data_IF_453705273332
#
_entry.id   IF_453705273332
#
_cell.length_a   1.000
_cell.length_b   1.000
_cell.length_c   1.000
_cell.angle_alpha   90.00
_cell.angle_beta   90.00
_cell.angle_gamma   90.00
#
_symmetry.space_group_name_H-M   'P 1'
#
loop_
_entity.id
_entity.type
_entity.pdbx_description
1 polymer ?
#
# COMPACT_ATOMS: atom_id res chain seq x y z
N UNK A 1 3.75 -40.65 30.47
CA UNK A 1 3.01 -41.10 28.84
C UNK A 1 1.63 -41.55 29.03
N UNK A 2 0.72 -40.93 28.69
CA UNK A 2 -0.76 -41.09 29.00
C UNK A 2 -1.60 -40.58 28.82
N UNK A 3 -1.61 -39.09 28.07
CA UNK A 3 -2.78 -38.50 27.54
C UNK A 3 -3.59 -39.16 26.57
N UNK A 4 -4.78 -38.49 26.83
CA UNK A 4 -6.09 -39.01 26.13
C UNK A 4 -6.30 -38.10 25.78
N UNK A 5 -6.57 -37.93 24.30
CA UNK A 5 -7.47 -36.82 23.18
C UNK A 5 -8.47 -36.56 23.61
N UNK A 6 -9.47 -35.80 24.02
CA UNK A 6 -10.51 -35.69 23.74
C UNK A 6 -11.19 -34.50 23.06
N UNK A 7 -12.56 -34.75 22.14
CA UNK A 7 -12.94 -34.44 21.16
C UNK A 7 -14.46 -33.56 21.26
N UNK A 8 -14.44 -32.22 22.22
CA UNK A 8 -15.25 -31.76 22.84
C UNK A 8 -16.57 -31.18 22.00
N UNK A 9 -17.78 -31.07 22.21
CA UNK A 9 -19.08 -30.67 21.99
C UNK A 9 -18.82 -29.47 20.66
N UNK A 10 -19.43 -29.38 19.19
CA UNK A 10 -19.19 -28.34 18.65
C UNK A 10 -19.81 -27.33 18.98
N UNK A 11 -19.14 -26.38 18.68
CA UNK A 11 -19.86 -24.88 19.00
C UNK A 11 -19.77 -24.09 17.65
N UNK A 12 -21.06 -24.14 17.74
CA UNK A 12 -21.74 -22.91 16.51
C UNK A 12 -21.95 -21.32 16.80
N UNK A 13 -21.38 -21.07 16.49
CA UNK A 13 -21.19 -19.10 17.12
C UNK A 13 -21.76 -18.18 16.07
N UNK A 14 -22.58 -17.90 15.93
CA UNK A 14 -23.44 -17.25 14.85
C UNK A 14 -23.31 -15.51 15.36
N UNK A 15 -23.90 -15.18 14.29
CA UNK A 15 -23.57 -13.08 14.44
C UNK A 15 -22.63 -12.62 13.99
N UNK A 16 -21.28 -12.93 13.72
CA UNK A 16 -20.21 -12.24 13.63
C UNK A 16 -20.26 -11.47 12.28
N UNK A 17 -19.91 -10.33 12.71
CA UNK A 17 -20.21 -9.65 11.58
C UNK A 17 -18.76 -8.62 10.98
N UNK A 18 -17.54 -9.15 11.90
CA UNK A 18 -16.41 -8.80 11.12
C UNK A 18 -15.49 -9.76 11.91
N UNK A 19 -14.05 -9.69 11.49
CA UNK A 19 -13.07 -10.36 11.16
C UNK A 19 -12.48 -10.64 12.88
N UNK A 20 -12.57 -9.26 13.62
CA UNK A 20 -12.38 -8.97 14.97
C UNK A 20 -13.32 -9.80 15.59
N UNK A 21 -14.67 -9.94 15.37
CA UNK A 21 -15.65 -10.61 16.05
C UNK A 21 -15.12 -12.52 15.86
N UNK A 22 -14.62 -12.62 14.45
CA UNK A 22 -14.14 -13.92 14.41
C UNK A 22 -13.64 -14.38 15.42
N UNK A 23 -12.53 -13.74 15.34
CA UNK A 23 -11.18 -13.93 16.22
C UNK A 23 -11.44 -14.00 17.58
N UNK A 24 -12.14 -13.07 17.82
CA UNK A 24 -12.53 -13.22 19.76
C UNK A 24 -13.47 -14.15 20.20
N UNK A 25 -14.46 -14.65 19.02
CA UNK A 25 -14.88 -15.87 19.23
C UNK A 25 -14.45 -17.18 19.33
N UNK A 26 -13.52 -17.67 18.52
CA UNK A 26 -12.65 -18.43 18.55
C UNK A 26 -11.31 -18.88 19.89
N UNK A 27 -11.18 -17.40 20.00
CA UNK A 27 -10.07 -17.46 21.24
C UNK A 27 -11.49 -17.68 22.36
N UNK A 28 -12.29 -17.15 22.37
CA UNK A 28 -13.09 -16.97 23.92
C UNK A 28 -13.62 -18.81 23.60
N UNK A 29 -13.81 -19.65 22.97
CA UNK A 29 -14.73 -20.89 22.93
C UNK A 29 -13.21 -21.84 23.18
N UNK A 30 -12.21 -21.62 22.56
CA UNK A 30 -10.82 -22.27 22.86
C UNK A 30 -10.19 -22.16 23.95
N UNK A 31 -10.71 -21.43 24.92
CA UNK A 31 -10.71 -21.04 26.56
C UNK A 31 -11.34 -21.86 26.96
N UNK A 32 -12.82 -21.58 26.38
CA UNK A 32 -14.18 -22.20 27.40
C UNK A 32 -14.23 -23.25 27.42
N UNK A 33 -14.11 -24.13 25.77
CA UNK A 33 -14.65 -25.60 26.01
C UNK A 33 -13.87 -26.38 26.36
N UNK A 34 -12.28 -26.35 26.98
CA UNK A 34 -12.05 -27.21 27.71
C UNK A 34 -12.53 -26.89 29.38
N UNK A 35 -12.71 -25.93 29.63
CA UNK A 35 -13.30 -26.03 30.95
C UNK A 35 -14.99 -26.63 31.29
N UNK A 36 -15.64 -26.13 30.11
CA UNK A 36 -17.14 -27.08 30.46
C UNK A 36 -17.07 -28.40 30.30
N UNK A 37 -16.03 -28.90 29.32
CA UNK A 37 -15.70 -30.14 29.06
C UNK A 37 -15.74 -30.95 30.80
N UNK A 38 -14.14 -30.40 31.58
CA UNK A 38 -14.29 -30.55 32.90
C UNK A 38 -15.22 -30.16 34.05
N UNK A 39 -16.20 -29.92 33.65
CA UNK A 39 -17.33 -29.38 34.21
C UNK A 39 -18.06 -30.57 34.21
N UNK A 40 -18.50 -31.09 32.98
CA UNK A 40 -19.91 -31.92 32.49
C UNK A 40 -19.26 -33.43 31.94
N UNK A 41 -18.28 -33.31 31.99
CA UNK A 41 -17.52 -34.67 30.90
C UNK A 41 -18.11 -34.81 29.80
N UNK A 42 -18.82 -33.71 28.93
CA UNK A 42 -19.48 -34.03 27.65
C UNK A 42 -18.48 -34.50 26.89
N UNK A 43 -18.28 -35.14 25.67
CA UNK A 43 -17.88 -35.65 24.56
C UNK A 43 -18.40 -35.34 22.96
N UNK A 44 -17.81 -35.07 22.48
CA UNK A 44 -18.55 -34.86 21.02
C UNK A 44 -19.56 -36.33 21.13
N UNK A 45 -20.90 -36.04 20.55
CA UNK A 45 -21.77 -37.33 20.63
C UNK A 45 -22.72 -37.24 19.62
N UNK A 46 -23.87 -37.45 19.53
CA UNK A 46 -24.78 -37.20 19.15
C UNK A 46 -25.71 -36.21 19.99
N UNK A 47 -26.16 -34.74 19.23
CA UNK A 47 -27.14 -33.68 19.94
C UNK A 47 -25.71 -32.84 20.93
N UNK A 48 -24.61 -33.35 20.78
CA UNK A 48 -23.07 -32.86 21.38
C UNK A 48 -23.12 -31.35 20.44
N UNK A 49 -24.19 -30.52 20.11
CA UNK A 49 -24.08 -29.52 19.11
C UNK A 49 -24.47 -28.45 19.95
N UNK A 50 -24.04 -27.13 20.05
CA UNK A 50 -24.73 -26.24 20.63
C UNK A 50 -24.48 -24.87 19.92
N UNK A 51 -25.90 -24.20 19.70
CA UNK A 51 -26.12 -22.97 18.70
C UNK A 51 -25.36 -21.57 19.96
N UNK A 52 -24.39 -20.64 19.57
CA UNK A 52 -24.07 -19.45 20.85
C UNK A 52 -24.13 -18.33 19.76
N UNK A 53 -24.68 -17.41 20.14
CA UNK A 53 -24.12 -15.88 19.99
C UNK A 53 -22.61 -15.49 20.22
N UNK A 54 -22.86 -14.10 19.96
CA UNK A 54 -21.36 -13.01 19.94
C UNK A 54 -21.83 -12.22 20.54
N UNK A 55 -20.92 -11.68 21.68
CA UNK A 55 -21.42 -10.22 22.36
C UNK A 55 -20.41 -9.70 21.84
N UNK A 56 -19.96 -9.03 21.37
CA UNK A 56 -19.06 -7.58 21.46
C UNK A 56 -18.73 -6.64 21.96
N UNK A 57 -19.45 -6.61 23.15
CA UNK A 57 -18.89 -5.31 24.04
C UNK A 57 -18.38 -6.09 25.34
N UNK A 58 -18.73 -7.49 25.28
CA UNK A 58 -18.80 -8.49 26.57
C UNK A 58 -17.34 -9.72 25.91
N UNK A 59 -17.28 -9.62 24.70
CA UNK A 59 -16.25 -10.19 24.26
C UNK A 59 -16.37 -11.47 24.34
N UNK A 60 -17.74 -12.43 25.17
CA UNK A 60 -18.12 -13.72 25.07
C UNK A 60 -18.86 -14.14 24.05
N UNK A 61 -19.35 -15.11 24.04
CA UNK A 61 -20.30 -16.24 23.85
C UNK A 61 -21.16 -16.53 24.66
N UNK A 62 -22.54 -16.39 24.18
CA UNK A 62 -23.34 -16.69 24.78
C UNK A 62 -24.34 -17.84 24.13
N UNK A 63 -25.32 -18.94 24.95
CA UNK A 63 -26.21 -19.82 24.57
C UNK A 63 -27.52 -18.91 23.98
N UNK A 64 -27.41 -19.31 22.75
CA UNK A 64 -28.41 -19.28 22.27
C UNK A 64 -29.90 -20.18 21.95
N UNK A 65 -29.14 -21.48 21.91
CA UNK A 65 -30.64 -22.43 21.99
C UNK A 65 -29.74 -23.94 22.16
N UNK A 66 -30.06 -24.60 23.07
CA UNK A 66 -29.37 -25.90 23.38
C UNK A 66 -30.91 -26.59 23.12
N UNK A 67 -30.79 -27.18 21.85
CA UNK A 67 -31.78 -28.12 21.22
C UNK A 67 -31.55 -29.84 20.50
N UNK A 68 -32.11 -30.06 21.46
CA UNK A 68 -32.07 -31.68 20.67
C UNK A 68 -32.42 -31.50 19.05
N UNK A 69 -32.33 -32.73 18.27
CA UNK A 69 -32.15 -33.34 16.97
C UNK A 69 -31.67 -31.93 16.02
N UNK A 70 -30.55 -32.71 15.13
CA UNK A 70 -30.28 -32.27 13.67
C UNK A 70 -31.68 -31.94 12.85
N UNK A 71 -31.48 -30.73 12.80
CA UNK A 71 -32.51 -30.30 11.71
C UNK A 71 -32.65 -31.32 10.60
N UNK A 72 -33.70 -32.01 10.59
CA UNK A 72 -34.05 -32.74 8.86
C UNK A 72 -34.47 -32.18 8.41
N UNK A 73 -33.82 -31.38 7.41
CA UNK A 73 -34.43 -30.23 5.94
C UNK A 73 -35.11 -31.21 5.02
N UNK A 74 -34.92 -32.58 5.31
CA UNK A 74 -35.80 -33.54 4.46
C UNK A 74 -35.23 -33.03 2.85
N UNK A 75 -33.70 -32.74 2.40
CA UNK A 75 -33.47 -32.55 1.03
C UNK A 75 -33.78 -33.54 0.14
N UNK A 76 -34.65 -32.65 -1.06
CA UNK A 76 -34.96 -33.78 -2.15
C UNK A 76 -34.77 -32.50 -3.19
N UNK A 77 -34.43 -33.44 -4.76
CA UNK A 77 -34.24 -32.80 -5.70
C UNK A 77 -35.54 -31.77 -6.22
N UNK A 78 -34.79 -30.31 -6.32
CA UNK A 78 -36.13 -29.25 -6.96
C UNK A 78 -36.90 -29.69 -8.11
N UNK A 79 -38.05 -30.48 -8.12
CA UNK A 79 -39.06 -30.88 -9.42
C UNK A 79 -38.85 -29.69 -10.30
N UNK A 80 -38.80 -28.54 -9.93
CA UNK A 80 -39.28 -27.10 -10.61
C UNK A 80 -38.00 -26.71 -11.35
N UNK A 81 -36.61 -26.97 -11.11
CA UNK A 81 -35.68 -26.67 -11.45
C UNK A 81 -34.76 -27.87 -12.36
N UNK A 82 -34.81 -27.60 -13.70
CA UNK A 82 -34.14 -28.37 -14.12
C UNK A 82 -32.64 -28.75 -13.94
N UNK A 83 -31.70 -29.61 -13.82
CA UNK A 83 -30.44 -29.78 -13.87
C UNK A 83 -29.53 -29.15 -14.84
N UNK A 84 -28.79 -28.03 -14.35
CA UNK A 84 -28.00 -27.67 -14.86
C UNK A 84 -26.89 -27.99 -15.58
N UNK A 85 -26.88 -28.37 -16.86
CA UNK A 85 -25.25 -28.90 -17.44
C UNK A 85 -24.38 -27.68 -17.35
N UNK A 86 -23.36 -28.02 -17.06
CA UNK A 86 -21.99 -26.84 -17.27
C UNK A 86 -21.22 -27.62 -18.22
N UNK A 87 -21.67 -27.14 -19.34
CA UNK A 87 -20.13 -28.20 -20.50
C UNK A 87 -19.00 -27.49 -20.32
N UNK A 88 -18.21 -28.08 -21.15
CA UNK A 88 -16.88 -27.55 -21.12
C UNK A 88 -16.36 -25.89 -22.21
N UNK A 89 -17.39 -25.62 -22.70
CA UNK A 89 -17.14 -24.17 -23.14
C UNK A 89 -17.84 -23.13 -22.50
N UNK A 90 -18.53 -23.60 -21.63
CA UNK A 90 -18.98 -22.20 -20.79
C UNK A 90 -17.65 -22.46 -19.34
N UNK A 91 -17.37 -23.37 -19.14
CA UNK A 91 -16.08 -23.55 -18.23
C UNK A 91 -15.16 -22.94 -18.72
N UNK A 92 -14.56 -22.92 -20.21
CA UNK A 92 -13.51 -22.24 -20.48
C UNK A 92 -13.98 -20.65 -20.95
N UNK A 93 -14.82 -20.40 -21.02
CA UNK A 93 -15.22 -18.99 -20.88
C UNK A 93 -15.36 -18.23 -19.56
N UNK A 94 -15.69 -18.94 -18.69
CA UNK A 94 -15.78 -18.41 -17.40
C UNK A 94 -14.30 -18.39 -16.92
N UNK A 95 -13.56 -19.38 -17.48
CA UNK A 95 -11.99 -19.66 -16.69
C UNK A 95 -11.12 -18.18 -17.73
N UNK A 96 -11.47 -17.99 -18.76
CA UNK A 96 -10.79 -17.31 -19.51
C UNK A 96 -10.97 -15.94 -19.08
N UNK A 97 -12.26 -15.72 -18.64
CA UNK A 97 -12.98 -14.02 -18.02
C UNK A 97 -12.31 -14.11 -16.45
N UNK A 98 -11.43 -14.94 -15.94
CA UNK A 98 -11.45 -14.55 -14.44
C UNK A 98 -9.60 -13.49 -14.18
N UNK A 99 -10.11 -12.43 -13.93
CA UNK A 99 -8.89 -12.11 -13.61
C UNK A 99 -7.33 -12.04 -12.90
N UNK A 100 -6.36 -12.42 -12.77
CA UNK A 100 -5.50 -12.61 -11.86
C UNK A 100 -6.09 -12.59 -10.88
N UNK A 101 -5.32 -13.67 -9.57
CA UNK A 101 -5.66 -13.40 -8.67
C UNK A 101 -4.54 -12.54 -7.63
N UNK A 102 -5.28 -11.76 -6.49
CA UNK A 102 -4.45 -11.00 -5.64
C UNK A 102 -3.20 -11.94 -5.37
N UNK A 103 -2.93 -12.94 -4.71
CA UNK A 103 -1.98 -13.51 -4.57
C UNK A 103 -1.39 -13.83 -5.49
N UNK A 104 -1.77 -14.15 -6.40
CA UNK A 104 -0.76 -14.95 -7.36
C UNK A 104 0.20 -13.78 -8.13
N UNK A 105 -0.70 -12.40 -8.03
CA UNK A 105 -0.28 -11.21 -8.66
C UNK A 105 0.82 -10.83 -7.97
N UNK A 106 0.55 -10.68 -6.36
CA UNK A 106 1.76 -10.42 -5.39
C UNK A 106 3.16 -11.62 -6.18
N UNK A 107 3.07 -12.77 -5.97
CA UNK A 107 4.19 -13.62 -5.99
C UNK A 107 4.10 -13.04 -7.35
N UNK A 108 4.51 -12.62 -8.64
CA UNK A 108 4.01 -11.98 -9.64
C UNK A 108 5.13 -10.83 -9.56
N UNK A 109 4.53 -9.99 -8.42
CA UNK A 109 5.82 -8.77 -9.02
C UNK A 109 6.45 -9.05 -7.92
N UNK A 110 6.51 -9.94 -7.15
CA UNK A 110 8.01 -10.25 -6.38
C UNK A 110 9.14 -10.78 -7.18
N UNK A 111 8.61 -11.96 -8.16
CA UNK A 111 9.24 -12.39 -8.46
C UNK A 111 9.75 -11.63 -9.87
N UNK A 112 9.06 -11.21 -10.39
CA UNK A 112 9.36 -10.23 -11.56
C UNK A 112 9.74 -8.58 -11.69
N UNK A 113 9.32 -8.26 -10.81
CA UNK A 113 9.75 -7.02 -10.12
C UNK A 113 10.70 -6.36 -9.04
N UNK A 114 10.82 -7.35 -8.26
CA UNK A 114 11.52 -7.63 -7.10
C UNK A 114 11.03 -6.79 -6.22
N UNK A 115 9.47 -6.54 -6.07
CA UNK A 115 8.76 -5.72 -5.29
C UNK A 115 8.62 -6.15 -3.87
N UNK A 116 8.63 -5.31 -2.46
CA UNK A 116 8.35 -6.29 -1.30
C UNK A 116 7.14 -6.66 -1.13
N UNK A 117 7.59 -7.73 -0.91
CA UNK A 117 5.94 -8.13 -0.45
C UNK A 117 4.61 -7.47 0.49
N UNK A 118 5.39 -6.38 1.67
CA UNK A 118 4.68 -5.73 2.11
C UNK A 118 3.94 -4.61 1.07
N UNK A 119 4.83 -3.89 0.61
CA UNK A 119 4.44 -2.36 -0.45
C UNK A 119 3.97 -3.13 -2.06
N UNK A 120 3.63 -5.00 -2.12
CA UNK A 120 2.89 -5.36 -2.97
C UNK A 120 1.50 -5.43 -2.16
N UNK A 121 1.27 -6.07 -0.73
CA UNK A 121 0.03 -6.15 -0.06
C UNK A 121 -0.48 -4.59 0.12
N UNK A 122 -0.09 -3.76 0.34
CA UNK A 122 -1.03 -2.68 -0.11
C UNK A 122 -1.59 -2.30 -1.42
N UNK A 123 -0.50 -2.52 -2.38
CA UNK A 123 -1.34 -2.24 -3.82
C UNK A 123 -2.09 -3.53 -4.49
N UNK A 124 -2.36 -4.32 -3.74
CA UNK A 124 -3.75 -5.43 -4.07
C UNK A 124 -4.45 -5.50 -3.50
N UNK A 125 -4.86 -4.61 -2.25
CA UNK A 125 -6.25 -4.59 -1.79
C UNK A 125 -7.43 -4.36 -2.69
N UNK A 126 -7.13 -3.21 -3.45
CA UNK A 126 -7.90 -3.10 -4.80
C UNK A 126 -8.35 -3.29 -5.90
N UNK A 127 -8.57 -3.95 -6.79
CA UNK A 127 -7.90 -4.02 -8.57
C UNK A 127 -7.66 -3.22 -9.01
N UNK A 128 -8.72 -2.32 -8.88
CA UNK A 128 -7.80 -0.58 -9.45
C UNK A 128 -6.66 -0.79 -9.97
N UNK A 129 -6.36 -0.72 -8.30
CA UNK A 129 -5.03 0.17 -8.00
C UNK A 129 -3.52 -0.52 -8.50
N UNK A 130 -4.16 -1.93 -8.25
CA UNK A 130 -3.17 -3.08 -9.21
C UNK A 130 -3.26 -2.79 -10.26
N UNK A 131 -4.27 -2.92 -11.08
CA UNK A 131 -4.23 -2.57 -12.30
C UNK A 131 -3.19 -1.26 -13.06
N UNK A 132 -3.62 0.08 -12.29
CA UNK A 132 -2.72 0.85 -12.41
C UNK A 132 -1.54 0.80 -12.33
N UNK A 133 -0.96 -0.12 -11.14
CA UNK A 133 0.24 -0.18 -10.88
C UNK A 133 1.09 -1.26 -12.00
N UNK A 134 0.37 -2.17 -12.45
CA UNK A 134 1.06 -2.81 -13.90
C UNK A 134 1.35 -2.06 -14.75
N UNK A 135 -0.28 -1.26 -15.17
CA UNK A 135 -0.18 -0.39 -16.30
C UNK A 135 0.81 0.44 -16.04
N UNK A 136 1.33 1.28 -14.84
CA UNK A 136 2.44 2.50 -14.79
C UNK A 136 4.38 1.37 -14.84
N UNK A 137 3.88 0.32 -14.79
CA UNK A 137 5.49 -0.44 -14.50
C UNK A 137 5.41 -0.81 -16.39
N UNK A 138 4.27 -0.90 -17.14
CA UNK A 138 4.81 -1.63 -18.23
C UNK A 138 5.03 -0.19 -18.97
N UNK A 139 4.23 1.07 -18.62
CA UNK A 139 5.02 2.35 -19.37
C UNK A 139 6.34 2.44 -19.11
N UNK A 140 6.48 2.48 -17.78
CA UNK A 140 7.98 2.74 -17.17
C UNK A 140 9.13 1.46 -18.54
N UNK A 141 8.82 0.49 -18.45
CA UNK A 141 9.77 -0.33 -18.64
C UNK A 141 9.24 -0.30 -20.70
N UNK A 142 8.62 0.28 -21.09
CA UNK A 142 8.41 0.65 -22.67
C UNK A 142 9.10 1.86 -23.06
N UNK A 143 9.28 2.86 -21.85
CA UNK A 143 10.02 4.01 -21.88
C UNK A 143 11.10 4.01 -21.40
N UNK A 144 12.04 2.43 -21.56
CA UNK A 144 13.50 2.02 -21.70
C UNK A 144 13.66 1.94 -19.48
N UNK A 145 13.24 2.25 -18.79
CA UNK A 145 13.60 1.66 -17.19
C UNK A 145 13.50 -0.12 -17.43
N UNK A 146 15.02 -0.57 -16.93
CA UNK A 146 14.50 -2.14 -16.81
C UNK A 146 13.41 -2.42 -16.03
N UNK A 147 12.72 -3.78 -16.27
CA UNK A 147 11.78 -3.89 -15.69
C UNK A 147 11.82 -4.17 -14.19
N UNK A 148 12.94 -4.84 -13.61
CA UNK A 148 13.19 -5.15 -11.97
C UNK A 148 13.15 -3.29 -11.15
N UNK A 149 13.95 -2.34 -12.17
CA UNK A 149 13.64 -0.96 -11.58
C UNK A 149 12.39 -0.06 -11.84
N UNK A 150 11.63 -0.32 -12.92
CA UNK A 150 10.52 0.10 -13.06
C UNK A 150 9.70 0.00 -11.91
N UNK A 151 9.77 -1.76 -11.77
CA UNK A 151 8.72 -1.78 -10.16
C UNK A 151 8.78 -1.04 -9.07
N UNK A 152 10.32 -1.27 -9.04
CA UNK A 152 10.54 -0.17 -7.24
C UNK A 152 10.49 1.51 -7.37
N UNK A 153 10.55 1.82 -8.83
CA UNK A 153 10.58 3.20 -9.09
C UNK A 153 8.88 3.41 -9.08
N UNK A 154 7.93 3.00 -9.99
CA UNK A 154 6.53 3.00 -9.62
C UNK A 154 5.96 2.80 -8.46
N UNK A 155 6.60 1.95 -7.72
CA UNK A 155 5.97 1.33 -6.41
C UNK A 155 6.16 2.78 -5.69
N UNK A 156 7.40 3.91 -5.22
CA UNK A 156 8.36 4.45 -4.64
C UNK A 156 7.00 5.77 -5.24
N UNK A 157 6.86 5.65 -6.35
CA UNK A 157 5.74 7.01 -6.40
C UNK A 157 4.33 6.93 -6.00
N UNK A 158 3.90 5.66 -6.04
CA UNK A 158 2.27 5.28 -6.19
C UNK A 158 2.19 5.36 -4.27
N UNK A 159 3.18 4.50 -3.71
CA UNK A 159 3.22 4.44 -2.27
C UNK A 159 3.75 5.85 -1.54
N UNK A 160 4.32 6.85 -1.53
CA UNK A 160 5.12 7.46 -1.03
C UNK A 160 4.53 9.02 -1.15
N UNK A 161 3.95 9.00 -2.25
CA UNK A 161 3.56 10.39 -3.12
C UNK A 161 1.94 10.28 -3.00
N UNK A 162 1.30 8.94 -4.21
CA UNK A 162 -0.18 9.06 -4.47
C UNK A 162 -0.60 8.46 -3.19
N UNK A 163 -0.21 8.23 -2.80
CA UNK A 163 -1.01 7.03 -0.97
C UNK A 163 -1.25 8.06 0.02
N UNK A 164 -0.45 9.17 -0.17
CA UNK A 164 -0.62 10.39 0.87
C UNK A 164 -1.71 11.49 0.43
N UNK A 165 -1.33 11.60 -0.96
CA UNK A 165 -2.65 12.19 -1.72
C UNK A 165 -4.04 11.80 -1.39
N UNK A 166 -4.43 10.33 -2.01
CA UNK A 166 -5.14 9.59 -1.77
C UNK A 166 -5.93 9.57 -0.49
N UNK A 167 -5.55 9.60 0.80
CA UNK A 167 -5.64 9.61 2.06
C UNK A 167 -6.61 11.05 2.31
N UNK A 168 -5.61 11.86 1.66
CA UNK A 168 -5.68 13.32 1.96
C UNK A 168 -7.66 13.53 1.70
N UNK A 169 -7.50 13.13 0.45
CA UNK A 169 -8.60 13.17 -0.36
C UNK A 169 -9.89 12.10 -0.36
N UNK A 170 -9.16 10.71 0.53
CA UNK A 170 -10.18 9.96 0.85
C UNK A 170 -10.77 9.02 -0.28
N UNK A 171 -9.71 8.94 -0.73
CA UNK A 171 -10.27 7.98 -2.35
C UNK A 171 -8.83 7.17 -2.92
N UNK A 172 -9.61 6.13 -3.83
CA UNK A 172 -8.32 4.83 -3.48
C UNK A 172 -7.50 5.33 -4.66
N UNK A 173 -6.03 5.04 -4.77
CA UNK A 173 -4.90 5.22 -5.61
C UNK A 173 -5.30 5.32 -7.14
N UNK A 174 -6.10 4.18 -7.60
CA UNK A 174 -6.49 4.94 -8.82
C UNK A 174 -7.68 5.90 -9.03
N UNK A 175 -8.03 6.76 -8.36
CA UNK A 175 -9.03 7.29 -7.98
C UNK A 175 -8.27 9.10 -7.83
N UNK A 176 -7.24 8.96 -7.82
CA UNK A 176 -6.47 10.13 -7.52
C UNK A 176 -6.09 11.06 -9.01
N UNK A 177 -6.42 10.49 -10.02
CA UNK A 177 -6.63 11.08 -10.81
C UNK A 177 -5.03 11.31 -12.18
N UNK A 178 -3.89 10.53 -11.68
CA UNK A 178 -2.81 10.18 -12.38
C UNK A 178 -3.61 8.93 -13.40
N UNK A 179 -2.33 9.07 -14.57
CA UNK A 179 -2.68 8.22 -16.17
C UNK A 179 -0.75 7.20 -15.26
N UNK A 180 -1.22 6.21 -15.95
CA UNK A 180 -0.17 5.46 -16.01
C UNK A 180 1.17 5.74 -16.34
N UNK A 181 0.81 6.38 -17.62
CA UNK A 181 2.35 7.09 -18.51
C UNK A 181 2.77 8.44 -17.47
N UNK A 182 1.93 8.78 -16.54
CA UNK A 182 2.15 10.18 -16.05
C UNK A 182 2.69 9.63 -14.84
N UNK A 183 2.62 8.78 -14.33
CA UNK A 183 3.41 7.50 -13.15
C UNK A 183 4.63 7.34 -13.34
N UNK A 184 4.56 6.84 -14.64
CA UNK A 184 5.60 6.19 -15.57
C UNK A 184 6.99 7.41 -15.86
N UNK A 185 6.27 8.67 -16.31
CA UNK A 185 7.26 9.83 -16.58
C UNK A 185 7.75 10.09 -14.96
N UNK A 186 7.13 10.57 -14.18
CA UNK A 186 7.58 10.79 -12.44
C UNK A 186 8.85 9.87 -12.11
N UNK A 187 8.42 8.48 -12.06
CA UNK A 187 9.39 7.18 -11.81
C UNK A 187 10.70 7.72 -13.06
N UNK A 188 10.58 7.71 -13.98
CA UNK A 188 11.71 7.87 -14.96
C UNK A 188 12.76 9.49 -14.46
N UNK A 189 11.66 10.60 -14.56
CA UNK A 189 12.62 11.52 -13.67
C UNK A 189 13.19 11.91 -12.38
N UNK A 190 12.86 10.57 -12.07
CA UNK A 190 13.75 10.59 -10.27
C UNK A 190 14.93 9.32 -10.99
N UNK A 191 14.34 8.53 -11.54
CA UNK A 191 15.71 7.49 -11.91
C UNK A 191 16.66 7.78 -12.51
N UNK A 192 16.41 9.03 -13.24
CA UNK A 192 17.30 10.00 -13.92
C UNK A 192 18.08 10.60 -13.19
N UNK A 193 17.83 11.41 -12.27
CA UNK A 193 18.19 12.57 -11.13
C UNK A 193 17.86 13.75 -11.70
N UNK A 194 16.71 13.91 -12.48
CA UNK A 194 16.08 14.86 -12.70
C UNK A 194 15.58 15.82 -11.85
N UNK A 195 14.73 15.22 -11.28
CA UNK A 195 13.66 15.89 -10.27
C UNK A 195 14.35 15.07 -8.61
N UNK A 196 14.43 16.27 -8.07
CA UNK A 196 14.25 16.04 -6.39
C UNK A 196 13.30 15.03 -5.71
N UNK A 197 12.85 14.49 -4.76
CA UNK A 197 12.07 13.52 -4.18
C UNK A 197 10.67 14.52 -3.57
N UNK A 198 11.41 15.46 -3.36
CA UNK A 198 10.32 16.60 -2.64
C UNK A 198 9.58 17.39 -3.90
N UNK A 199 10.20 17.58 -4.88
CA UNK A 199 9.51 18.29 -6.11
C UNK A 199 8.90 17.27 -7.19
N UNK A 200 9.12 16.04 -7.13
CA UNK A 200 7.94 14.66 -7.17
C UNK A 200 7.07 14.24 -6.59
N UNK A 201 7.03 14.45 -5.23
CA UNK A 201 5.64 15.38 -4.47
C UNK A 201 4.70 15.94 -4.86
N UNK A 202 5.38 17.51 -5.53
CA UNK A 202 4.51 18.66 -6.31
C UNK A 202 4.01 18.18 -7.25
N UNK A 203 4.89 17.35 -7.97
CA UNK A 203 4.64 17.02 -9.32
C UNK A 203 3.33 15.98 -9.62
N UNK A 204 3.41 14.89 -8.42
CA UNK A 204 2.29 14.20 -8.58
C UNK A 204 0.68 14.86 -7.68
N UNK A 205 0.77 15.87 -6.98
CA UNK A 205 0.01 16.97 -6.66
C UNK A 205 -0.65 17.58 -7.97
N UNK A 206 -0.13 18.47 -8.28
CA UNK A 206 -0.03 19.07 -9.46
C UNK A 206 -0.62 18.50 -11.01
N UNK A 207 -0.49 16.99 -10.82
CA UNK A 207 -0.61 15.96 -12.30
C UNK A 207 -2.04 15.20 -11.90
N UNK A 208 -2.46 15.35 -10.68
CA UNK A 208 -3.75 15.15 -10.17
C UNK A 208 -4.42 16.12 -10.08
N UNK A 209 -4.11 17.18 -10.73
CA UNK A 209 -5.69 18.66 -11.16
C UNK A 209 -5.87 17.76 -12.26
N UNK A 210 -7.53 18.15 -12.94
CA UNK A 210 -7.72 17.62 -14.21
C UNK A 210 -7.29 18.61 -15.12
N UNK A 211 -6.86 19.90 -15.04
CA UNK A 211 -6.34 20.67 -15.72
C UNK A 211 -5.02 19.90 -16.93
N UNK A 212 -4.62 18.93 -16.08
CA UNK A 212 -2.86 18.26 -16.01
C UNK A 212 -3.48 16.98 -16.26
N UNK A 213 -4.27 16.35 -16.53
CA UNK A 213 -4.27 15.13 -17.24
C UNK A 213 -3.70 15.26 -18.84
N UNK A 214 -3.27 13.81 -18.47
CA UNK A 214 -2.48 13.41 -19.83
C UNK A 214 -1.75 14.01 -20.22
N UNK A 215 -1.54 15.61 -19.19
CA UNK A 215 0.03 16.35 -19.53
C UNK A 215 1.13 15.78 -19.09
N UNK A 216 2.54 15.77 -20.31
CA UNK A 216 3.53 14.94 -19.95
C UNK A 216 4.57 15.62 -18.53
N UNK A 217 5.26 14.94 -17.62
CA UNK A 217 5.53 15.10 -16.33
C UNK A 217 6.70 15.92 -16.26
N UNK A 218 7.61 15.48 -17.60
CA UNK A 218 8.79 16.33 -17.52
C UNK A 218 8.54 17.66 -18.17
N UNK A 219 7.40 17.65 -19.57
CA UNK A 219 7.24 19.32 -19.32
C UNK A 219 6.44 19.90 -18.17
N UNK A 220 5.75 19.25 -17.13
CA UNK A 220 5.12 20.35 -16.67
C UNK A 220 6.38 20.41 -15.23
N UNK A 221 7.45 20.07 -15.17
CA UNK A 221 8.53 19.65 -13.81
C UNK A 221 9.48 20.90 -14.51
N UNK A 222 9.64 21.15 -16.04
CA UNK A 222 10.64 21.55 -16.84
C UNK A 222 9.39 23.60 -16.66
N UNK A 223 8.57 23.16 -17.23
CA UNK A 223 7.64 25.22 -16.84
C UNK A 223 7.76 24.93 -15.60
N UNK A 224 7.48 24.55 -14.21
CA UNK A 224 7.31 24.93 -13.07
C UNK A 224 8.47 24.92 -12.55
N UNK A 225 10.08 24.86 -13.32
CA UNK A 225 11.38 25.35 -12.81
C UNK A 225 11.65 23.75 -11.56
N UNK A 226 11.38 22.77 -11.55
CA UNK A 226 11.30 21.60 -11.03
C UNK A 226 12.93 20.91 -10.81
N UNK A 227 12.82 20.61 -12.19
CA UNK A 227 14.16 19.88 -12.57
C UNK A 227 15.30 20.55 -12.07
N UNK A 228 16.11 19.58 -11.73
CA UNK A 228 17.51 19.74 -10.91
C UNK A 228 18.63 20.45 -11.77
N UNK A 229 18.71 21.65 -11.08
CA UNK A 229 20.13 22.27 -12.19
C UNK A 229 21.58 22.52 -11.45
N UNK A 230 22.06 21.70 -12.35
CA UNK A 230 23.50 21.59 -11.92
C UNK A 230 24.60 22.60 -13.06
N UNK A 231 24.29 23.41 -12.87
CA UNK A 231 24.83 24.52 -13.08
C UNK A 231 25.64 25.20 -12.43
N UNK A 232 26.87 25.58 -12.07
CA UNK A 232 27.43 26.31 -11.01
C UNK A 232 27.75 27.02 -10.79
N UNK A 233 27.37 28.29 -11.79
CA UNK A 233 27.09 29.32 -11.82
C UNK A 233 25.76 29.74 -11.04
N UNK A 234 24.91 29.20 -11.57
CA UNK A 234 23.49 29.71 -11.34
C UNK A 234 23.27 29.14 -9.52
N UNK A 235 23.88 27.74 -9.13
CA UNK A 235 24.28 27.57 -7.96
C UNK A 235 25.27 28.18 -6.90
N UNK A 236 26.09 29.36 -7.76
CA UNK A 236 26.93 30.00 -7.01
C UNK A 236 25.92 31.28 -6.21
N UNK A 237 25.27 31.70 -7.52
CA UNK A 237 24.36 32.61 -7.22
C UNK A 237 23.60 32.83 -6.03
N UNK A 238 22.51 31.33 -5.88
CA UNK A 238 21.77 31.12 -4.78
C UNK A 238 22.78 31.07 -3.47
N UNK A 239 24.23 30.08 -3.21
CA UNK A 239 24.62 30.29 -1.95
C UNK A 239 25.45 31.60 -1.34
N UNK A 240 25.81 32.08 -2.93
CA UNK A 240 26.45 33.38 -1.66
C UNK A 240 25.43 34.47 -1.40
N UNK A 241 24.28 34.68 -1.75
CA UNK A 241 22.80 35.49 -1.58
C UNK A 241 22.09 34.31 0.19
N UNK A 242 22.86 33.30 0.02
CA UNK A 242 22.20 32.80 1.58
C UNK A 242 23.37 33.15 2.31
N UNK A 243 24.26 32.96 2.04
CA UNK A 243 25.64 33.48 3.14
C UNK A 243 25.52 34.90 3.15
N UNK A 244 25.53 35.44 2.79
CA UNK A 244 24.92 37.32 2.58
C UNK A 244 23.25 37.17 3.94
N UNK A 245 22.84 36.97 3.77
CA UNK A 245 21.34 36.54 4.31
C UNK A 245 21.41 35.75 5.88
N UNK A 246 22.66 35.29 5.81
CA UNK A 246 23.09 34.47 6.77
C UNK A 246 24.12 33.98 7.89
N UNK A 247 24.65 35.25 8.05
CA UNK A 247 26.22 35.39 8.17
C UNK A 247 26.05 34.91 9.83
N UNK A 248 25.41 35.31 10.70
CA UNK A 248 25.36 34.66 11.79
C UNK A 248 25.67 32.88 12.15
N UNK A 249 25.16 32.71 11.01
CA UNK A 249 25.34 31.15 10.48
C UNK A 249 26.08 30.34 10.35
N UNK A 250 27.07 31.12 9.30
CA UNK A 250 28.04 31.28 8.48
C UNK A 250 29.11 30.67 9.94
N UNK A 251 29.23 31.86 10.92
CA UNK A 251 30.05 32.50 11.58
C UNK A 251 30.24 30.97 12.97
N UNK A 252 28.79 30.69 13.00
CA UNK A 252 28.96 29.17 13.45
C UNK A 252 29.37 28.25 13.14
N UNK A 253 29.14 27.76 11.82
CA UNK A 253 29.66 27.00 10.88
C UNK A 253 31.14 26.99 11.17
N UNK A 254 31.61 27.97 11.26
CA UNK A 254 33.26 28.53 11.57
C UNK A 254 33.70 28.12 12.66
N UNK A 255 33.13 28.42 13.61
CA UNK A 255 33.04 28.14 15.52
C UNK A 255 32.80 26.72 15.52
N UNK A 256 33.03 25.50 14.46
CA UNK A 256 32.73 24.31 14.88
C UNK A 256 31.40 23.62 14.71
N UNK A 257 30.17 24.44 14.57
CA UNK A 257 29.02 23.67 14.48
C UNK A 257 29.05 23.09 12.99
N UNK A 258 29.48 22.20 12.81
CA UNK A 258 29.18 21.76 10.94
C UNK A 258 27.70 20.80 10.90
N UNK A 259 26.72 21.34 12.00
CA UNK A 259 25.21 20.73 12.16
C UNK A 259 24.64 22.26 11.03
N UNK A 260 25.12 23.36 11.33
CA UNK A 260 23.96 24.49 10.54
C UNK A 260 23.94 24.11 9.42
N UNK A 261 25.31 23.58 8.92
CA UNK A 261 25.29 23.40 6.96
C UNK A 261 23.88 23.22 6.83
N UNK A 262 23.56 21.99 7.41
CA UNK A 262 22.24 21.50 6.82
C UNK A 262 21.14 22.73 6.63
N UNK A 263 21.32 23.96 7.75
CA UNK A 263 20.06 24.53 7.24
C UNK A 263 20.09 25.88 6.38
N UNK A 264 21.73 25.79 6.11
CA UNK A 264 21.76 26.85 4.69
C UNK A 264 21.52 26.09 3.58
N UNK A 265 21.62 24.76 3.55
CA UNK A 265 21.35 24.08 2.40
C UNK A 265 19.95 24.36 2.57
N UNK A 266 19.22 24.04 3.68
CA UNK A 266 17.63 24.02 3.22
C UNK A 266 17.26 26.11 2.70
N UNK A 267 17.83 26.96 3.04
CA UNK A 267 17.87 28.07 2.52
C UNK A 267 17.95 28.22 0.86
N UNK A 268 19.23 27.86 0.57
CA UNK A 268 19.64 27.22 -1.05
C UNK A 268 18.19 26.20 -1.40
N UNK A 269 18.14 25.60 -0.85
CA UNK A 269 16.64 24.36 -1.95
C UNK A 269 15.23 25.47 -1.34
N UNK A 270 15.42 26.71 -0.80
CA UNK A 270 14.31 27.35 -1.12
C UNK A 270 14.25 28.67 -1.83
N UNK A 271 15.67 29.07 -1.99
CA UNK A 271 15.55 30.18 -3.20
C UNK A 271 15.47 29.35 -4.80
N UNK A 272 15.99 28.37 -4.45
CA UNK A 272 15.99 27.39 -5.62
C UNK A 272 14.93 26.93 -6.17
N UNK A 273 13.77 27.06 -5.46
CA UNK A 273 12.01 26.46 -6.31
C UNK A 273 12.40 24.82 -5.73
N UNK A 274 13.84 24.03 -5.01
CA UNK A 274 13.66 22.88 -4.89
C UNK A 274 15.15 22.23 -6.26
N UNK A 275 14.72 22.99 -7.17
CA UNK A 275 15.94 22.92 -8.84
C UNK A 275 17.80 22.76 -8.20
N UNK A 276 17.64 23.06 -7.35
CA UNK A 276 19.65 23.17 -6.82
C UNK A 276 19.60 22.05 -6.04
N UNK A 277 21.14 20.93 -6.88
CA UNK A 277 21.68 19.93 -6.67
C UNK A 277 21.99 19.55 -5.02
N UNK A 278 21.14 19.38 -4.01
CA UNK A 278 21.51 19.27 -2.87
C UNK A 278 22.73 18.65 -2.69
N UNK A 279 23.32 17.98 -3.05
CA UNK A 279 25.06 17.11 -2.95
C UNK A 279 25.88 18.56 -3.50
N UNK A 280 25.72 18.87 -4.80
CA UNK A 280 26.43 20.20 -5.02
C UNK A 280 26.36 21.28 -4.15
N UNK A 281 25.48 21.45 -3.71
CA UNK A 281 25.27 22.76 -2.82
C UNK A 281 25.69 22.59 -1.62
N UNK A 282 25.86 21.65 -1.16
CA UNK A 282 26.53 20.94 -0.26
C UNK A 282 28.41 21.13 0.05
N UNK A 283 28.73 20.92 -1.32
CA UNK A 283 30.26 20.51 -1.51
C UNK A 283 30.84 22.11 -1.55
N UNK A 284 29.60 22.80 -2.30
CA UNK A 284 30.39 24.37 -2.47
C UNK A 284 29.82 25.14 -1.45
N UNK A 285 29.22 25.02 -0.32
CA UNK A 285 28.71 25.74 1.21
C UNK A 285 30.02 25.52 1.89
N UNK A 286 30.53 24.27 1.87
CA UNK A 286 31.75 23.52 2.50
C UNK A 286 32.70 24.39 2.07
N UNK A 287 33.27 24.41 0.70
CA UNK A 287 34.33 24.75 0.21
C UNK A 287 34.44 26.58 -0.26
N UNK A 288 33.04 27.40 0.39
CA UNK A 288 32.48 29.24 0.65
C UNK A 288 32.86 29.27 1.62
N UNK A 289 33.21 27.95 2.85
CA UNK A 289 32.90 28.89 4.40
C UNK A 289 34.41 28.40 5.08
N UNK A 290 34.82 27.93 4.88
CA UNK A 290 36.25 27.22 4.76
C UNK A 290 37.33 28.48 4.82
#
# INVERSE_FOLDING_TARGET
>A
AGGKTITTPIVEVKNLNSFRAVSGAIEHELAEQPGRWRADGRVMGPGAKTTRGWDDDRGVTFTQREKADAHDYRYFPDPDIPTLEIDDAWRDEVEAGLPELPLARLHRWHDSLGLDPSDGMTLIEERPDAELFDEAVNEAVEHGLPRERAGKAVANIVLQHMARLANERGVSLAEVGLSAGQIASIARLREDNRIQASNAGKLVEKLADPDYAGRDAAAVAEYEGWLIVRDEGAMAGWIDEVIAENEKIVEQIKGGKQQAVGRLIGEVMKKSGGSADAKAVREMLLERIE
#
